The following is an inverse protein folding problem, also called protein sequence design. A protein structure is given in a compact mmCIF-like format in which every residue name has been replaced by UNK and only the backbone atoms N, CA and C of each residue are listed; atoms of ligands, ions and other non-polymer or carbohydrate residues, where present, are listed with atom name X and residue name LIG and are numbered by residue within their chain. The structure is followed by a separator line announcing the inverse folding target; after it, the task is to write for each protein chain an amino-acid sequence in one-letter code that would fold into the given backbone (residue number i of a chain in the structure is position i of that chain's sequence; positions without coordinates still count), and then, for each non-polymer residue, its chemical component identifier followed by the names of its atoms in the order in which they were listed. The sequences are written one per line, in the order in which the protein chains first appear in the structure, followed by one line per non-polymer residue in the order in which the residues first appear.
data_IF_362312474721
#
_entry.id   IF_362312474721
#
_cell.length_a   1.000
_cell.length_b   1.000
_cell.length_c   1.000
_cell.angle_alpha   90.00
_cell.angle_beta   90.00
_cell.angle_gamma   90.00
#
_symmetry.space_group_name_H-M   'P 1'
#
loop_
_entity.id
_entity.type
_entity.pdbx_description
1 polymer ?
#
# COMPACT_ATOMS: atom_id res chain seq x y z
N UNK A 1 6.13 -4.20 12.19
CA UNK A 1 4.91 -3.59 11.42
C UNK A 1 4.51 -2.71 11.81
N UNK A 2 4.29 -1.59 11.00
CA UNK A 2 3.06 -0.41 11.47
C UNK A 2 2.38 -0.31 10.79
N UNK A 3 1.13 -0.86 11.03
CA UNK A 3 0.06 -0.76 10.01
C UNK A 3 -0.58 0.84 9.84
N UNK A 4 -1.33 1.13 8.74
CA UNK A 4 -1.67 2.16 8.56
C UNK A 4 -3.38 2.10 8.57
N UNK A 5 -4.44 3.22 8.88
CA UNK A 5 -5.30 2.91 8.63
C UNK A 5 -5.88 2.87 7.08
N UNK A 6 -6.51 2.30 6.49
CA UNK A 6 -7.12 2.33 5.03
C UNK A 6 -8.16 3.66 5.36
N UNK A 7 -8.28 4.60 4.10
CA UNK A 7 -9.33 5.21 3.79
C UNK A 7 -10.74 4.77 3.38
N UNK A 8 -11.73 5.27 3.16
CA UNK A 8 -13.51 4.78 3.25
C UNK A 8 -13.26 4.17 1.69
N UNK A 9 -12.96 4.15 1.00
CA UNK A 9 -12.82 3.72 -0.44
C UNK A 9 -11.75 2.56 -0.33
N UNK A 10 -10.68 2.67 0.81
CA UNK A 10 -9.79 1.22 0.73
C UNK A 10 -8.52 1.36 0.15
N UNK A 11 -8.41 3.02 -0.48
CA UNK A 11 -6.76 3.26 -0.67
C UNK A 11 -6.02 3.32 0.81
N UNK A 12 -4.69 3.75 0.79
CA UNK A 12 -3.66 4.90 1.96
C UNK A 12 -3.66 5.79 1.38
N UNK A 13 -3.44 6.75 2.67
CA UNK A 13 -2.98 8.23 2.31
C UNK A 13 -2.20 8.48 2.24
N UNK A 14 -1.13 8.60 0.97
CA UNK A 14 0.07 8.49 0.91
C UNK A 14 0.73 9.56 1.87
N UNK A 15 0.24 10.77 2.35
CA UNK A 15 0.92 11.31 3.06
C UNK A 15 1.00 10.91 4.27
N UNK A 16 0.33 9.88 4.96
CA UNK A 16 0.38 9.25 6.19
C UNK A 16 1.00 7.99 5.60
N UNK A 17 1.58 7.31 5.04
CA UNK A 17 2.65 6.41 4.63
C UNK A 17 4.49 7.03 4.24
N UNK A 18 4.22 8.30 4.19
CA UNK A 18 5.43 9.27 4.41
C UNK A 18 5.67 9.47 5.38
N UNK A 19 4.74 9.92 6.25
CA UNK A 19 4.77 10.48 7.88
C UNK A 19 5.68 8.67 8.29
N UNK A 20 5.22 7.58 8.31
CA UNK A 20 5.33 6.77 8.83
C UNK A 20 6.75 5.96 8.58
N UNK A 21 7.27 6.42 7.12
CA UNK A 21 8.43 6.04 6.67
C UNK A 21 9.59 6.81 8.25
N UNK A 22 10.15 5.67 8.86
CA UNK A 22 11.46 5.73 9.58
C UNK A 22 12.57 5.45 9.14
N UNK A 23 13.66 6.40 8.44
CA UNK A 23 14.93 6.58 7.80
C UNK A 23 15.98 6.29 9.16
N UNK A 24 16.01 6.83 10.44
CA UNK A 24 16.87 6.96 11.42
C UNK A 24 16.34 7.20 12.92
N UNK A 25 15.02 6.57 13.25
CA UNK A 25 14.85 6.50 14.44
C UNK A 25 15.51 6.04 15.38
N UNK A 26 16.32 6.58 16.81
CA UNK A 26 17.04 5.93 17.31
C UNK A 26 16.04 4.82 18.31
N UNK A 27 15.35 4.82 18.61
CA UNK A 27 14.21 4.17 19.39
C UNK A 27 13.34 2.98 18.69
N UNK A 28 13.56 3.46 17.38
CA UNK A 28 12.21 2.18 16.31
C UNK A 28 13.69 1.77 15.00
N UNK A 29 13.24 0.38 14.57
CA UNK A 29 13.59 0.02 13.54
C UNK A 29 13.48 0.93 12.53
N UNK A 30 14.53 0.83 11.23
CA UNK A 30 14.46 1.55 10.25
C UNK A 30 13.23 0.83 9.05
N UNK A 31 12.33 1.84 8.49
CA UNK A 31 11.31 1.14 7.63
C UNK A 31 12.11 0.24 6.58
N UNK A 32 12.10 -1.10 6.20
CA UNK A 32 12.51 -1.90 5.43
C UNK A 32 11.95 -2.11 3.75
N UNK A 33 10.73 -1.55 3.91
CA UNK A 33 9.78 -2.05 2.27
C UNK A 33 8.05 -1.20 2.94
N UNK A 34 7.52 -0.84 2.12
CA UNK A 34 5.92 -0.57 2.13
C UNK A 34 5.46 -2.27 1.27
N UNK A 35 4.47 -2.32 2.11
CA UNK A 35 3.65 -3.56 1.56
C UNK A 35 1.96 -3.12 1.76
N UNK A 36 1.32 -3.54 0.27
CA UNK A 36 -0.14 -2.56 0.20
C UNK A 36 -0.79 -4.28 -0.20
N UNK A 37 -1.66 -4.10 0.32
CA UNK A 37 -2.72 -5.40 -0.01
C UNK A 37 -3.51 -4.76 -0.98
N UNK A 38 -4.28 -6.29 -2.20
CA UNK A 38 -4.99 -5.83 -3.28
C UNK A 38 -5.55 -7.24 -3.73
N UNK A 39 -6.73 -7.64 -3.28
CA UNK A 39 -8.27 -6.87 -2.61
C UNK A 39 -8.16 -6.51 -0.97
N UNK A 40 -8.15 -5.56 -0.94
CA UNK A 40 -8.41 -5.23 0.81
C UNK A 40 -9.89 -6.44 1.66
N UNK A 41 -8.70 -7.34 2.49
CA UNK A 41 -9.61 -8.51 3.01
C UNK A 41 -10.40 -7.43 4.35
N UNK A 42 -10.16 -6.75 5.02
CA UNK A 42 -10.60 -5.95 5.84
C UNK A 42 -11.68 -5.47 5.89
N UNK A 43 -11.77 -4.53 4.83
CA UNK A 43 -12.87 -3.43 4.01
C UNK A 43 -13.84 -4.19 2.93
N UNK A 44 -13.77 -5.65 2.61
CA UNK A 44 -14.47 -6.74 2.36
C UNK A 44 -14.36 -6.78 0.53
N UNK A 45 -13.22 -7.17 0.41
CA UNK A 45 -12.38 -6.87 -0.90
C UNK A 45 -12.62 -5.47 -1.81
N UNK A 46 -12.72 -4.53 -1.24
CA UNK A 46 -12.39 -3.45 -2.30
C UNK A 46 -10.81 -3.47 -2.92
N UNK A 47 -11.30 -3.16 -3.91
CA UNK A 47 -10.48 -3.06 -5.13
C UNK A 47 -9.35 -2.09 -5.41
N UNK A 48 -8.14 -1.80 -5.33
CA UNK A 48 -7.41 -0.70 -5.60
C UNK A 48 -6.85 -0.90 -7.06
N UNK A 49 -7.42 0.67 -7.70
CA UNK A 49 -6.77 0.54 -9.16
C UNK A 49 -5.38 1.01 -9.76
N UNK A 50 -4.99 0.95 -10.79
CA UNK A 50 -3.61 1.17 -10.94
C UNK A 50 -3.32 2.48 -10.16
N UNK A 51 -3.85 3.99 -10.44
CA UNK A 51 -3.92 5.05 -9.79
C UNK A 51 -3.27 5.17 -8.31
N UNK A 52 -4.35 4.36 -7.58
CA UNK A 52 -4.19 4.03 -6.02
C UNK A 52 -2.99 3.06 -5.54
N UNK A 53 -2.91 2.73 -6.62
CA UNK A 53 -1.50 1.61 -6.54
C UNK A 53 -0.09 2.83 -6.54
N UNK A 54 -0.33 3.10 -7.65
CA UNK A 54 1.09 4.34 -8.15
C UNK A 54 1.27 5.28 -6.94
N UNK A 55 0.46 5.92 -6.53
CA UNK A 55 0.58 6.60 -5.43
C UNK A 55 1.41 6.63 -3.94
N UNK A 56 0.81 5.17 -3.58
CA UNK A 56 1.90 4.37 -2.62
C UNK A 56 3.13 3.81 -3.02
N UNK A 57 3.28 3.15 -3.99
CA UNK A 57 4.50 2.85 -5.07
C UNK A 57 5.34 4.31 -4.62
N UNK A 58 5.15 4.95 -5.12
CA UNK A 58 5.72 6.84 -5.74
C UNK A 58 6.49 6.67 -4.19
N UNK A 59 5.71 7.22 -3.47
CA UNK A 59 6.27 7.41 -1.88
C UNK A 59 7.02 6.14 -1.49
N UNK A 60 6.78 5.05 -1.49
CA UNK A 60 8.00 4.03 -1.43
C UNK A 60 9.31 4.20 -2.30
N UNK A 61 9.53 4.63 -3.71
CA UNK A 61 10.69 4.74 -4.40
C UNK A 61 10.84 6.26 -4.19
N UNK A 62 10.21 6.94 -3.92
CA UNK A 62 10.99 8.13 -3.22
C UNK A 62 11.78 8.26 -2.10
N UNK A 63 11.89 7.37 -1.22
CA UNK A 63 12.39 6.44 0.00
C UNK A 63 13.29 5.53 -0.43
N UNK A 64 13.33 5.17 -1.44
CA UNK A 64 14.39 3.87 -1.80
C UNK A 64 14.11 2.95 -0.98
N UNK A 65 12.71 2.41 -1.34
CA UNK A 65 12.16 1.22 0.06
C UNK A 65 11.52 0.32 -1.26
N UNK A 66 11.53 -0.91 -0.82
CA UNK A 66 11.30 -1.62 -1.96
C UNK A 66 9.43 -1.43 -1.69
N UNK A 67 8.60 -2.08 -2.91
CA UNK A 67 7.34 -1.92 -2.65
C UNK A 67 6.99 -3.51 -3.13
N UNK A 68 5.81 -4.06 -2.30
CA UNK A 68 5.32 -5.34 -2.32
C UNK A 68 3.67 -5.18 -2.28
N UNK A 69 3.02 -5.93 -3.49
CA UNK A 69 1.56 -6.11 -3.48
C UNK A 69 1.45 -7.56 -2.92
N UNK A 70 0.68 -7.19 -1.72
CA UNK A 70 0.01 -8.94 -1.40
C UNK A 70 -1.05 -8.85 -2.15
N UNK A 71 -0.87 -9.68 -3.34
CA UNK A 71 -2.11 -9.43 -4.37
C UNK A 71 -2.58 -11.62 -4.37
N UNK A 72 -2.53 -11.62 -2.73
CA UNK A 72 -3.69 -12.75 -2.77
C UNK A 72 -4.85 -13.03 -3.42
N UNK A 73 -5.30 -11.99 -4.22
CA UNK A 73 -6.64 -12.06 -4.46
C UNK A 73 -6.71 -11.02 -6.45
N UNK A 74 -5.35 -11.07 -6.53
CA UNK A 74 -4.94 -10.17 -7.40
C UNK A 74 -6.07 -10.10 -8.92
N UNK A 75 -6.09 -11.72 -9.20
CA UNK A 75 -6.67 -12.02 -10.13
C UNK A 75 -8.22 -11.42 -10.03
N UNK A 76 -9.22 -11.50 -9.03
CA UNK A 76 -10.71 -10.79 -8.69
C UNK A 76 -10.53 -9.22 -9.23
N UNK A 77 -9.19 -8.88 -8.44
CA UNK A 77 -9.36 -7.32 -8.96
C UNK A 77 -9.11 -7.27 -9.97
N UNK A 78 -8.21 -7.72 -10.93
CA UNK A 78 -8.66 -7.74 -12.30
C UNK A 78 -9.72 -7.69 -13.02
N UNK A 79 -10.64 -8.61 -12.92
CA UNK A 79 -11.63 -9.01 -13.06
C UNK A 79 -12.23 -8.09 -13.21
N UNK A 80 -12.93 -7.51 -11.68
CA UNK A 80 -13.38 -6.25 -11.12
C UNK A 80 -13.19 -4.86 -11.74
N UNK A 81 -11.99 -4.74 -11.96
CA UNK A 81 -11.48 -3.20 -13.20
C UNK A 81 -11.47 -3.55 -14.63
N UNK A 82 -12.22 -4.50 -15.01
CA UNK A 82 -12.33 -4.86 -16.44
C UNK A 82 -10.75 -4.66 -17.33
N UNK A 83 -9.43 -5.45 -16.12
CA UNK A 83 -8.41 -5.12 -17.18
C UNK A 83 -8.23 -6.51 -17.64
N UNK A 84 -7.44 -6.95 -18.91
CA UNK A 84 -7.49 -7.81 -20.25
C UNK A 84 -6.65 -9.10 -19.42
#
# INVERSE_FOLDING_TARGET
MHALENTPDGSLDPDEVRSAINHDSRDWPKTGMVSLENTQNLLGGLVLDRDDIERVADVAHEHDLPFHIDGARLFNAAVSLMFP
#
